data_IF_152505424200
#
_entry.id   IF_152505424200
#
_cell.length_a   1.000
_cell.length_b   1.000
_cell.length_c   1.000
_cell.angle_alpha   90.00
_cell.angle_beta   90.00
_cell.angle_gamma   90.00
#
_symmetry.space_group_name_H-M   'P 1'
#
loop_
_entity.id
_entity.type
_entity.pdbx_description
1 polymer ?
#
# COMPACT_ATOMS: atom_id res chain seq x y z
N UNK A 1 -17.97 8.65 18.14
CA UNK A 1 -18.27 8.74 16.76
C UNK A 1 -17.48 7.98 15.98
N UNK A 2 -17.73 7.11 14.70
CA UNK A 2 -17.20 6.11 14.30
C UNK A 2 -16.44 7.19 13.46
N UNK A 3 -15.05 6.76 13.16
CA UNK A 3 -14.15 7.68 11.67
C UNK A 3 -14.99 7.24 10.26
N UNK A 4 -15.57 8.30 9.78
CA UNK A 4 -15.31 7.38 8.53
C UNK A 4 -14.36 7.39 7.46
N UNK A 5 -13.93 6.39 7.33
CA UNK A 5 -12.29 5.78 6.63
C UNK A 5 -12.66 6.00 5.45
N UNK A 6 -11.95 7.02 4.83
CA UNK A 6 -12.08 6.49 3.14
C UNK A 6 -10.88 5.32 2.65
N UNK A 7 -11.55 4.49 2.37
CA UNK A 7 -10.61 3.56 1.79
C UNK A 7 -10.46 3.97 0.85
N UNK A 8 -10.67 4.39 -0.65
CA UNK A 8 -10.33 4.65 -1.48
C UNK A 8 -9.07 5.45 -1.46
N UNK A 9 -8.82 6.44 -0.84
CA UNK A 9 -7.45 7.68 -0.34
C UNK A 9 -6.93 6.41 0.38
N UNK A 10 -7.38 5.51 1.37
CA UNK A 10 -6.06 4.55 1.96
C UNK A 10 -5.43 3.86 0.83
N UNK A 11 -6.28 3.12 -0.11
CA UNK A 11 -5.51 2.68 -1.42
C UNK A 11 -4.27 3.22 -2.12
N UNK A 12 -5.01 4.33 -2.23
CA UNK A 12 -4.29 5.17 -3.31
C UNK A 12 -2.93 6.03 -1.83
N UNK A 13 -2.86 6.40 -1.19
CA UNK A 13 -1.58 6.39 -0.26
C UNK A 13 -0.65 5.26 0.00
N UNK A 14 -1.35 3.51 -0.38
CA UNK A 14 -0.56 2.02 -0.64
C UNK A 14 0.38 2.66 -1.36
N UNK A 15 -0.47 2.68 -2.93
CA UNK A 15 -0.26 2.66 -3.76
C UNK A 15 1.17 4.02 -4.42
N UNK A 16 1.25 4.62 -3.19
CA UNK A 16 2.20 5.84 -3.53
C UNK A 16 3.95 5.58 -2.86
N UNK A 17 3.16 5.41 -1.78
CA UNK A 17 4.57 4.45 -0.82
C UNK A 17 4.70 3.07 -1.69
N UNK A 18 4.57 2.13 -2.32
CA UNK A 18 4.87 1.44 -3.31
C UNK A 18 5.56 1.91 -4.10
N UNK A 19 5.30 3.21 -5.10
CA UNK A 19 6.00 3.68 -5.93
C UNK A 19 6.95 4.53 -5.55
N UNK A 20 7.31 5.18 -4.04
CA UNK A 20 8.45 5.34 -3.75
C UNK A 20 9.41 4.39 -3.26
N UNK A 21 9.19 3.51 -2.73
CA UNK A 21 10.03 2.43 -2.29
C UNK A 21 10.50 1.26 -3.65
N UNK A 22 9.29 1.44 -4.75
CA UNK A 22 10.16 1.02 -5.98
C UNK A 22 11.14 2.09 -6.65
N UNK A 23 11.28 3.23 -6.36
CA UNK A 23 12.31 4.59 -7.15
C UNK A 23 12.79 4.38 -6.67
N UNK A 24 12.91 3.63 -5.07
CA UNK A 24 14.63 3.96 -3.95
C UNK A 24 15.08 2.74 -4.55
N UNK A 25 14.10 1.75 -4.14
CA UNK A 25 15.18 0.09 -3.70
C UNK A 25 14.44 -1.06 -5.12
N UNK A 26 14.01 -0.41 -5.87
CA UNK A 26 13.80 -1.61 -7.01
C UNK A 26 12.24 -2.29 -6.26
N UNK A 27 11.79 -3.05 -7.02
CA UNK A 27 10.83 -3.71 -7.19
C UNK A 27 10.58 -5.29 -5.66
N UNK A 28 11.37 -5.27 -5.61
CA UNK A 28 12.33 -6.40 -4.94
C UNK A 28 12.37 -6.16 -3.57
N UNK A 29 12.65 -4.42 -3.55
CA UNK A 29 12.38 -3.91 -2.00
C UNK A 29 11.23 -3.73 -1.25
N UNK A 30 10.03 -3.41 -2.15
CA UNK A 30 8.84 -3.55 -2.28
C UNK A 30 7.91 -4.46 -1.70
N UNK A 31 8.68 -4.98 -0.21
CA UNK A 31 7.61 -5.76 0.38
C UNK A 31 6.41 -5.46 1.00
N UNK A 32 5.21 -5.86 1.27
CA UNK A 32 4.46 -5.67 1.91
C UNK A 32 4.44 -4.59 3.05
N UNK A 33 5.49 -5.26 3.77
CA UNK A 33 6.12 -4.91 5.24
C UNK A 33 6.45 -3.23 5.50
N UNK A 34 7.07 -3.39 3.83
CA UNK A 34 7.96 -1.77 4.14
C UNK A 34 6.76 -0.87 3.44
N UNK A 35 6.11 -1.36 2.50
CA UNK A 35 4.84 -0.74 2.24
C UNK A 35 4.23 -0.07 3.43
N UNK A 36 3.34 -0.81 3.93
CA UNK A 36 3.09 -1.01 5.25
C UNK A 36 3.50 0.97 6.18
N UNK A 37 5.29 0.29 6.55
CA UNK A 37 5.92 1.00 7.70
C UNK A 37 5.50 2.62 6.43
N UNK A 38 6.00 2.59 5.30
CA UNK A 38 6.25 3.77 4.15
C UNK A 38 5.22 4.48 4.54
N UNK A 39 3.56 3.69 4.46
CA UNK A 39 1.93 4.18 4.17
C UNK A 39 1.76 5.19 5.95
N UNK A 40 2.70 4.10 6.81
CA UNK A 40 2.26 4.38 8.03
C UNK A 40 1.29 3.62 8.30
N UNK A 41 1.25 3.14 8.32
CA UNK A 41 0.11 2.02 8.41
C UNK A 41 0.57 0.42 8.96
N UNK A 42 0.02 -0.28 10.52
CA UNK A 42 0.27 -1.46 11.06
C UNK A 42 0.35 -2.25 9.82
N UNK A 43 1.51 -3.17 10.43
CA UNK A 43 1.56 -4.28 9.29
C UNK A 43 0.53 -5.00 9.29
N UNK A 44 -0.57 -5.60 10.32
CA UNK A 44 -1.63 -5.71 9.82
C UNK A 44 -2.86 -5.23 8.97
N UNK A 45 -2.77 -3.96 8.81
CA UNK A 45 -3.61 -2.90 8.31
C UNK A 45 -3.71 -2.88 6.89
N UNK A 46 -3.14 -3.83 6.34
CA UNK A 46 -2.76 -3.70 4.81
C UNK A 46 -4.27 -4.57 4.08
N UNK A 47 -3.73 -6.09 4.86
CA UNK A 47 -4.48 -7.53 4.56
C UNK A 47 -6.25 -6.40 4.48
N UNK A 48 -6.91 -6.02 4.97
CA UNK A 48 -8.39 -5.36 4.56
C UNK A 48 -8.58 -4.72 2.85
N UNK A 49 -6.87 -4.12 2.38
CA UNK A 49 -6.99 -3.23 1.53
C UNK A 49 -6.01 -4.25 0.10
N UNK A 50 -5.31 -4.57 0.61
CA UNK A 50 -4.58 -5.60 0.02
C UNK A 50 -4.02 -6.94 0.04
N UNK A 51 -4.17 -8.34 0.15
CA UNK A 51 -3.79 -9.61 0.34
C UNK A 51 -2.51 -9.84 -0.02
N UNK A 52 -2.07 -9.50 -0.98
CA UNK A 52 -0.87 -10.01 -1.70
C UNK A 52 -0.02 -8.34 -2.38
N UNK A 53 0.97 -8.62 -2.54
CA UNK A 53 1.64 -7.48 -3.16
C UNK A 53 1.55 -7.17 -4.90
N UNK A 54 0.86 -8.51 -5.33
CA UNK A 54 0.80 -8.88 -6.57
C UNK A 54 -0.75 -7.82 -6.85
N UNK A 55 -1.67 -8.13 -5.61
CA UNK A 55 -3.61 -7.17 -5.83
C UNK A 55 -2.94 -5.78 -5.77
N UNK A 56 -1.99 -5.66 -4.82
CA UNK A 56 -1.49 -4.01 -5.11
C UNK A 56 -1.01 -3.55 -6.47
N UNK A 57 0.02 -4.33 -6.80
CA UNK A 57 0.31 -3.71 -7.83
C UNK A 57 -0.46 -3.83 -9.25
N UNK A 58 -1.34 -5.00 -9.23
CA UNK A 58 -2.22 -4.91 -10.25
C UNK A 58 -3.27 -3.64 -10.37
N UNK A 59 -3.72 -2.92 -8.98
CA UNK A 59 -4.44 -1.70 -8.47
C UNK A 59 -3.77 -0.23 -9.12
N UNK A 60 -2.13 -0.58 -8.72
CA UNK A 60 -1.63 0.42 -8.89
C UNK A 60 -1.34 0.34 -10.66
N UNK A 61 -1.47 -0.59 -11.69
CA UNK A 61 -1.50 -0.67 -12.84
C UNK A 61 -2.76 0.43 -13.29
N UNK A 62 -4.04 -0.24 -12.55
CA UNK A 62 -5.52 0.02 -12.94
C UNK A 62 -5.34 1.17 -12.92
N UNK A 63 -5.02 1.78 -11.99
CA UNK A 63 -5.09 3.56 -11.46
C UNK A 63 -3.91 4.68 -12.37
#
# INVERSE_FOLDING_TARGET
>A
MPKIVDHDQRRLELVDALWRIVAERGLDGATMREIAAEAGFANGALKPYFPTKDRLLDFAFEH
#
